data_IF_952824803526
#
_entry.id   IF_952824803526
#
_cell.length_a   1.000
_cell.length_b   1.000
_cell.length_c   1.000
_cell.angle_alpha   90.00
_cell.angle_beta   90.00
_cell.angle_gamma   90.00
#
_symmetry.space_group_name_H-M   'P 1'
#
loop_
_entity.id
_entity.type
_entity.pdbx_description
1 polymer ?
#
# COMPACT_ATOMS: atom_id res chain seq x y z
N UNK A 1 23.00 2.69 4.53
CA UNK A 1 22.15 1.10 4.63
C UNK A 1 20.88 1.74 3.14
N UNK A 2 19.85 2.49 3.80
CA UNK A 2 18.92 2.67 2.37
C UNK A 2 19.33 2.88 1.04
N UNK A 3 20.34 4.35 1.16
CA UNK A 3 20.57 4.16 -0.33
C UNK A 3 21.12 2.52 -1.15
N UNK A 4 21.90 2.03 -0.48
CA UNK A 4 22.35 1.16 -0.69
C UNK A 4 21.54 0.02 -1.46
N UNK A 5 20.45 -0.08 -0.51
CA UNK A 5 19.47 -1.08 -1.14
C UNK A 5 18.30 -0.57 -1.94
N UNK A 6 17.45 0.38 -1.89
CA UNK A 6 17.38 1.19 -3.12
C UNK A 6 17.93 0.33 -4.62
N UNK A 7 19.31 0.91 -4.46
CA UNK A 7 20.28 0.55 -5.52
C UNK A 7 20.11 -0.98 -5.94
N UNK A 8 20.22 -1.86 -4.67
CA UNK A 8 20.03 -2.97 -4.98
C UNK A 8 18.73 -3.53 -5.55
N UNK A 9 17.69 -2.78 -5.30
CA UNK A 9 16.42 -3.63 -5.60
C UNK A 9 15.94 -3.29 -7.03
N UNK A 10 16.80 -1.87 -8.04
CA UNK A 10 16.99 -2.00 -9.38
C UNK A 10 18.39 -2.84 -10.22
N UNK A 11 18.97 -3.30 -9.08
CA UNK A 11 20.42 -3.90 -9.64
C UNK A 11 19.72 -5.96 -9.58
N UNK A 12 19.14 -6.04 -8.99
CA UNK A 12 18.46 -7.57 -9.01
C UNK A 12 17.27 -7.45 -10.27
N UNK A 13 16.62 -6.49 -10.48
CA UNK A 13 15.76 -6.79 -11.51
C UNK A 13 16.31 -6.37 -12.89
N UNK A 14 17.43 -5.82 -13.08
CA UNK A 14 18.45 -5.45 -14.18
C UNK A 14 19.26 -6.76 -14.54
N UNK A 15 19.45 -7.43 -13.63
CA UNK A 15 20.50 -8.37 -13.69
C UNK A 15 19.71 -9.90 -13.98
N UNK A 16 18.96 -10.13 -13.10
CA UNK A 16 18.12 -11.12 -13.25
C UNK A 16 16.71 -11.02 -14.56
N UNK A 17 16.45 -11.83 -15.65
CA UNK A 17 15.76 -12.47 -16.51
C UNK A 17 14.27 -12.66 -16.10
N UNK A 18 13.76 -11.69 -15.23
CA UNK A 18 12.76 -11.50 -14.48
C UNK A 18 10.89 -11.32 -15.47
N UNK A 19 11.14 -11.30 -16.52
CA UNK A 19 10.04 -11.02 -18.15
C UNK A 19 10.43 -11.64 -18.93
N UNK A 20 9.18 -12.23 -20.11
CA UNK A 20 9.50 -12.74 -21.17
C UNK A 20 9.88 -11.95 -22.28
N UNK A 21 10.42 -10.24 -21.51
CA UNK A 21 11.25 -9.74 -23.11
C UNK A 21 12.04 -8.81 -21.89
N UNK A 22 12.68 -7.75 -22.54
CA UNK A 22 13.70 -6.45 -22.13
C UNK A 22 12.37 -5.53 -21.89
N UNK A 23 11.62 -5.22 -23.06
CA UNK A 23 10.61 -4.05 -22.93
C UNK A 23 9.79 -4.31 -21.54
N UNK A 24 9.12 -5.39 -21.09
CA UNK A 24 8.69 -5.64 -20.05
C UNK A 24 9.67 -5.91 -19.37
N UNK A 25 10.34 -5.77 -19.17
CA UNK A 25 11.92 -5.54 -17.89
C UNK A 25 11.73 -4.07 -17.81
N UNK A 26 12.17 -3.40 -18.70
CA UNK A 26 11.92 -1.76 -18.46
C UNK A 26 11.07 -1.14 -17.99
N UNK A 27 9.91 -1.41 -18.25
CA UNK A 27 8.50 -1.16 -17.68
C UNK A 27 8.29 -1.58 -16.22
N UNK A 28 8.52 -2.89 -15.90
CA UNK A 28 8.92 -3.17 -14.20
C UNK A 28 9.78 -2.07 -13.81
N UNK A 29 11.09 -2.00 -14.19
CA UNK A 29 11.94 -0.99 -13.57
C UNK A 29 11.58 0.38 -13.67
N UNK A 30 10.52 0.89 -14.54
CA UNK A 30 10.21 1.84 -14.77
C UNK A 30 9.03 2.64 -13.24
N UNK A 31 8.14 1.32 -13.27
CA UNK A 31 7.13 1.55 -12.00
C UNK A 31 7.98 0.80 -10.93
N UNK A 32 8.70 0.66 -10.21
CA UNK A 32 9.29 0.38 -9.15
C UNK A 32 10.33 1.89 -9.26
N UNK A 33 11.23 2.44 -10.13
CA UNK A 33 11.47 4.05 -9.63
C UNK A 33 10.10 4.91 -9.62
N UNK A 34 8.96 4.93 -10.32
CA UNK A 34 7.84 5.56 -10.21
C UNK A 34 7.52 5.54 -8.65
N UNK A 35 7.04 3.98 -7.93
CA UNK A 35 6.56 4.23 -6.89
C UNK A 35 7.32 4.60 -5.56
N UNK A 36 8.63 4.20 -6.00
CA UNK A 36 9.93 4.33 -4.70
C UNK A 36 10.29 6.02 -4.86
N UNK A 37 10.15 7.02 -5.77
CA UNK A 37 10.77 7.81 -6.15
C UNK A 37 9.58 8.99 -5.50
N UNK A 38 9.62 10.37 -6.24
CA UNK A 38 9.18 11.30 -5.35
C UNK A 38 7.54 11.60 -5.68
N UNK A 39 7.00 10.77 -6.89
CA UNK A 39 5.83 10.71 -7.36
C UNK A 39 5.20 9.24 -6.83
N UNK A 40 5.86 8.52 -5.58
CA UNK A 40 5.50 7.40 -4.31
C UNK A 40 5.48 7.63 -3.62
N UNK A 41 6.18 6.86 -2.72
CA UNK A 41 6.88 6.41 -1.52
C UNK A 41 7.34 7.54 -0.83
N UNK A 42 8.59 7.67 -1.85
CA UNK A 42 9.85 9.26 -1.10
C UNK A 42 8.59 10.61 -0.74
N UNK A 43 7.83 11.07 -2.02
CA UNK A 43 6.84 11.97 -2.11
C UNK A 43 5.47 11.73 -1.34
N UNK A 44 5.32 10.32 -0.74
CA UNK A 44 4.29 10.65 0.21
C UNK A 44 4.97 10.66 2.05
N UNK A 45 6.44 10.09 1.62
CA UNK A 45 6.75 10.52 3.29
C UNK A 45 7.01 12.33 3.01
N UNK A 46 7.72 12.90 2.09
CA UNK A 46 7.76 14.48 2.37
C UNK A 46 6.81 15.06 2.78
N UNK A 47 5.00 14.18 2.27
CA UNK A 47 3.77 14.89 2.64
C UNK A 47 3.44 14.63 4.07
N UNK A 48 3.58 13.51 4.85
CA UNK A 48 3.64 13.29 6.06
C UNK A 48 4.71 14.04 6.82
N UNK A 49 5.89 14.22 6.79
CA UNK A 49 7.08 14.92 7.30
C UNK A 49 6.71 16.63 7.54
N UNK A 50 5.84 17.05 6.56
CA UNK A 50 5.57 18.73 6.42
C UNK A 50 3.91 18.85 7.21
N UNK A 51 3.33 17.30 7.26
CA UNK A 51 1.45 17.56 7.87
C UNK A 51 1.65 17.49 9.22
N UNK A 52 2.88 17.36 10.02
CA UNK A 52 3.12 17.20 11.28
C UNK A 52 2.59 18.44 12.03
N UNK A 53 1.76 18.06 13.12
CA UNK A 53 1.06 19.58 13.71
C UNK A 53 -0.43 19.73 13.12
N UNK A 54 -0.41 19.22 11.58
CA UNK A 54 -1.88 19.68 11.03
C UNK A 54 -3.11 19.09 10.74
N UNK A 55 -4.33 19.63 10.37
CA UNK A 55 -5.37 18.73 10.54
C UNK A 55 -5.53 18.96 8.67
N UNK A 56 -5.06 17.25 8.41
CA UNK A 56 -5.43 16.94 6.95
C UNK A 56 -6.97 16.66 6.97
N UNK A 57 -7.41 16.78 5.64
CA UNK A 57 -8.71 16.19 5.38
C UNK A 57 -8.59 14.56 4.98
N UNK A 58 -10.04 14.04 4.80
CA UNK A 58 -9.50 12.88 4.30
C UNK A 58 -9.35 12.61 2.97
N UNK A 59 -9.46 13.46 2.33
CA UNK A 59 -9.02 13.15 0.81
C UNK A 59 -7.58 13.46 0.79
N UNK A 60 -6.96 14.65 1.45
CA UNK A 60 -5.34 15.24 1.45
C UNK A 60 -4.55 13.83 2.37
N UNK A 61 -5.71 13.06 3.37
CA UNK A 61 -4.79 11.94 4.02
C UNK A 61 -4.78 10.78 3.35
N UNK A 62 -5.63 10.37 2.58
CA UNK A 62 -5.59 9.42 1.56
C UNK A 62 -4.81 9.94 0.32
N UNK A 63 -4.38 10.90 0.02
CA UNK A 63 -3.17 11.17 -0.82
C UNK A 63 -1.79 10.59 -0.60
N UNK A 64 -1.70 11.46 0.97
CA UNK A 64 -0.67 11.22 1.44
C UNK A 64 -0.27 9.56 2.33
N UNK A 65 -0.84 8.43 1.95
CA UNK A 65 -0.90 7.30 2.63
C UNK A 65 -1.05 6.32 1.26
N UNK A 66 -1.78 6.90 0.21
CA UNK A 66 -1.70 6.23 -1.55
C UNK A 66 -0.35 6.32 -1.72
N UNK A 67 0.60 7.41 -1.72
CA UNK A 67 1.92 7.40 -1.76
C UNK A 67 2.88 7.00 -1.11
N UNK A 68 2.70 7.26 0.02
CA UNK A 68 4.12 6.80 1.19
C UNK A 68 3.80 5.09 1.41
N UNK A 69 2.39 4.68 1.60
CA UNK A 69 2.15 3.21 1.82
C UNK A 69 2.06 2.71 0.52
N UNK A 70 1.10 2.97 0.06
CA UNK A 70 -0.17 2.62 -1.26
C UNK A 70 0.64 2.51 -2.57
N UNK A 71 1.83 3.20 -2.81
CA UNK A 71 2.59 3.05 -4.03
C UNK A 71 3.63 2.22 -4.44
N UNK A 72 3.98 1.51 -3.09
CA UNK A 72 5.23 0.77 -3.11
C UNK A 72 3.79 -0.76 -3.06
N UNK A 73 3.26 -1.00 -1.84
CA UNK A 73 2.20 -2.03 -2.02
C UNK A 73 1.46 -2.56 -3.30
N UNK A 74 1.12 -1.35 -4.39
CA UNK A 74 0.94 -1.10 -5.69
C UNK A 74 1.45 -1.99 -6.90
N UNK A 75 2.92 -1.25 -6.59
CA UNK A 75 4.04 -1.28 -6.99
C UNK A 75 4.64 -3.49 -7.29
N UNK A 76 3.95 -3.71 -5.94
CA UNK A 76 4.43 -5.26 -6.04
C UNK A 76 3.53 -6.31 -6.42
N UNK A 77 2.32 -5.85 -6.85
CA UNK A 77 1.50 -6.24 -7.44
C UNK A 77 1.12 -6.12 -8.40
N UNK A 78 1.53 -5.15 -8.95
CA UNK A 78 1.77 -4.91 -10.59
C UNK A 78 2.70 -5.73 -11.25
N UNK A 79 4.18 -5.77 -10.63
CA UNK A 79 5.19 -6.38 -11.24
C UNK A 79 4.85 -7.49 -11.17
N UNK A 80 4.19 -8.27 -10.05
CA UNK A 80 4.06 -9.69 -9.73
C UNK A 80 3.05 -9.93 -10.95
N UNK A 81 1.93 -9.63 -11.66
CA UNK A 81 1.53 -9.31 -12.47
C UNK A 81 2.07 -9.53 -14.29
N UNK A 82 2.88 -8.64 -13.99
CA UNK A 82 4.32 -8.34 -15.39
C UNK A 82 4.51 -9.63 -15.60
N UNK A 83 4.97 -10.51 -14.52
CA UNK A 83 5.96 -11.82 -14.80
C UNK A 83 4.84 -12.60 -15.27
N UNK A 84 3.46 -12.78 -15.52
CA UNK A 84 2.27 -13.93 -15.93
C UNK A 84 2.09 -13.34 -17.32
N UNK A 85 0.78 -14.44 -17.61
CA UNK A 85 0.36 -14.10 -18.58
C UNK A 85 -0.04 -12.92 -18.84
N UNK A 86 -0.57 -12.20 -20.66
CA UNK A 86 -0.92 -11.23 -20.70
C UNK A 86 -2.46 -10.57 -20.08
N UNK A 87 -2.67 -9.51 -19.89
CA UNK A 87 -4.09 -9.70 -18.70
C UNK A 87 -4.42 -8.25 -19.87
N UNK A 88 -6.20 -8.80 -20.13
CA UNK A 88 -7.22 -8.12 -20.43
C UNK A 88 -7.12 -6.50 -19.55
N UNK A 89 -7.27 -5.05 -20.67
CA UNK A 89 -7.07 -3.87 -20.24
C UNK A 89 -8.58 -3.99 -19.13
N UNK A 90 -9.64 -4.65 -18.75
CA UNK A 90 -10.40 -5.02 -17.76
C UNK A 90 -9.73 -5.52 -16.55
N UNK A 91 -8.72 -6.58 -16.46
CA UNK A 91 -7.98 -7.15 -15.70
C UNK A 91 -7.13 -6.20 -14.84
N UNK A 92 -6.71 -5.39 -16.11
CA UNK A 92 -5.25 -4.28 -15.14
C UNK A 92 -6.17 -3.66 -14.58
N UNK A 93 -6.77 -3.05 -15.06
CA UNK A 93 -7.88 -1.91 -14.30
C UNK A 93 -8.49 -2.52 -13.05
N UNK A 94 -8.88 -3.47 -13.11
CA UNK A 94 -9.67 -4.52 -11.59
C UNK A 94 -8.31 -4.77 -10.78
N UNK A 95 -7.44 -4.94 -10.83
CA UNK A 95 -6.01 -5.29 -10.28
C UNK A 95 -5.31 -3.97 -9.97
N UNK A 96 -5.31 -2.76 -10.68
CA UNK A 96 -4.62 -1.54 -10.05
C UNK A 96 -5.84 -0.87 -8.78
N UNK A 97 -6.97 -0.91 -9.44
CA UNK A 97 -8.08 -0.72 -8.15
C UNK A 97 -8.05 -1.82 -6.79
N UNK A 98 -7.64 -2.85 -7.17
CA UNK A 98 -7.51 -3.64 -5.94
C UNK A 98 -6.18 -3.06 -5.15
N UNK A 99 -5.22 -3.34 -5.85
CA UNK A 99 -4.04 -2.68 -5.57
C UNK A 99 -3.92 -1.37 -4.41
N UNK A 100 -4.69 -0.44 -4.93
CA UNK A 100 -4.88 1.11 -4.49
C UNK A 100 -5.78 0.76 -2.93
N UNK A 101 -6.57 0.27 -3.36
CA UNK A 101 -7.83 -0.30 -2.11
C UNK A 101 -6.75 -0.93 -1.07
N UNK A 102 -6.02 -1.94 -1.39
CA UNK A 102 -5.34 -2.77 -0.52
C UNK A 102 -4.41 -1.52 0.00
N UNK A 103 -3.74 -0.62 -0.53
CA UNK A 103 -2.81 -0.25 0.00
C UNK A 103 -3.22 0.89 1.08
N UNK A 104 -4.35 1.81 1.12
CA UNK A 104 -4.77 2.31 1.82
C UNK A 104 -5.14 1.94 2.91
N UNK A 105 -5.85 0.23 2.71
CA UNK A 105 -6.46 -0.67 4.10
C UNK A 105 -5.59 -1.19 4.90
N UNK A 106 -4.37 -1.18 4.65
CA UNK A 106 -2.99 -1.50 5.39
C UNK A 106 -2.68 -0.42 6.44
N UNK A 107 -2.88 0.93 5.47
CA UNK A 107 -2.69 1.68 6.66
C UNK A 107 -3.73 1.90 7.57
N UNK A 108 -5.12 2.45 7.03
CA UNK A 108 -6.13 2.31 8.30
C UNK A 108 -5.98 1.09 9.35
N UNK A 109 -6.18 0.38 8.95
CA UNK A 109 -5.33 -0.89 9.75
C UNK A 109 -4.00 -0.49 10.71
N UNK A 110 -3.30 -0.12 10.22
CA UNK A 110 -1.98 0.28 10.78
C UNK A 110 -2.56 1.22 12.13
N UNK A 111 -2.88 2.31 11.96
CA UNK A 111 -3.30 3.26 12.67
C UNK A 111 -4.54 2.90 13.44
N UNK A 112 -5.70 1.91 13.29
CA UNK A 112 -6.29 1.35 14.32
C UNK A 112 -5.05 0.85 15.56
N UNK A 113 -4.61 -0.55 14.80
CA UNK A 113 -2.98 -0.70 15.65
C UNK A 113 -2.71 -0.11 16.98
N UNK A 114 -2.00 0.81 15.69
CA UNK A 114 -1.30 1.87 16.71
C UNK A 114 -2.28 2.52 18.10
N UNK A 115 -3.50 2.84 17.67
CA UNK A 115 -4.24 3.26 19.07
C UNK A 115 -5.09 2.06 19.65
N UNK A 116 -4.46 0.93 19.24
CA UNK A 116 -5.63 0.25 20.20
C UNK A 116 -4.58 -1.09 20.80
N UNK A 117 -3.60 -1.52 20.37
CA UNK A 117 -2.57 -2.47 20.43
C UNK A 117 -1.98 -2.00 21.86
N UNK A 118 -1.09 -3.19 22.55
CA UNK A 118 -0.27 -2.98 23.59
C UNK A 118 1.40 -2.76 22.40
N UNK A 119 2.60 -2.21 22.69
CA UNK A 119 3.65 -1.72 22.64
C UNK A 119 3.94 -3.51 22.41
N UNK A 120 3.58 -4.39 23.46
CA UNK A 120 4.32 -5.80 22.92
C UNK A 120 4.04 -5.97 21.87
N UNK A 121 2.76 -6.01 21.26
CA UNK A 121 1.48 -6.39 20.35
C UNK A 121 2.23 -6.02 18.93
N UNK A 122 2.35 -5.42 19.00
CA UNK A 122 3.07 -4.42 17.91
C UNK A 122 4.83 -4.35 17.89
N UNK A 123 5.49 -4.75 18.48
CA UNK A 123 6.99 -4.24 18.25
C UNK A 123 7.34 -2.89 18.12
N UNK A 124 6.55 -1.89 18.47
CA UNK A 124 6.85 -0.46 18.32
C UNK A 124 6.14 0.08 19.70
N UNK A 125 6.55 1.31 20.07
CA UNK A 125 5.43 2.22 21.33
C UNK A 125 4.70 2.31 20.35
N UNK A 126 3.41 1.80 21.16
CA UNK A 126 1.94 2.18 21.15
C UNK A 126 1.94 3.68 21.07
N UNK A 127 0.49 4.05 20.74
CA UNK A 127 0.46 5.59 20.76
C UNK A 127 1.52 6.47 20.67
N UNK A 128 2.60 6.17 19.39
CA UNK A 128 3.38 7.04 19.05
C UNK A 128 2.76 7.96 18.11
N UNK A 129 2.46 8.00 17.67
CA UNK A 129 1.56 8.89 16.72
C UNK A 129 0.51 9.92 17.12
N UNK A 130 -0.35 9.41 18.25
CA UNK A 130 -0.63 10.54 18.77
C UNK A 130 0.28 11.68 19.51
N UNK A 131 1.39 10.52 20.05
CA UNK A 131 2.82 11.22 21.24
C UNK A 131 2.99 12.16 19.67
N UNK A 132 3.55 12.21 18.90
CA UNK A 132 3.83 13.07 17.35
C UNK A 132 3.15 13.58 16.73
N UNK A 133 2.01 14.17 17.52
CA UNK A 133 1.04 15.03 16.30
C UNK A 133 0.55 14.72 15.44
N UNK A 134 0.51 13.08 14.75
CA UNK A 134 0.74 12.52 13.24
C UNK A 134 -1.23 13.24 12.77
N UNK A 135 -1.21 13.08 11.60
CA UNK A 135 -2.82 13.07 10.97
C UNK A 135 -2.94 11.43 10.62
N UNK A 136 -3.61 11.08 11.38
CA UNK A 136 -4.52 9.54 11.25
C UNK A 136 -5.41 9.49 11.53
N UNK A 137 -5.87 8.02 10.79
CA UNK A 137 -7.67 8.02 10.28
C UNK A 137 -8.48 8.25 11.50
N UNK A 138 -7.78 7.25 12.43
CA UNK A 138 -8.42 7.37 14.10
C UNK A 138 -8.64 8.73 14.60
N UNK A 139 -7.32 9.83 14.37
CA UNK A 139 -7.97 10.93 15.09
C UNK A 139 -8.79 12.02 13.74
N UNK A 140 -8.64 11.32 12.40
CA UNK A 140 -9.72 12.48 11.43
C UNK A 140 -11.39 12.05 12.07
N UNK A 141 -11.18 10.66 11.50
CA UNK A 141 -12.63 9.53 11.83
C UNK A 141 -13.53 9.31 13.20
N UNK A 142 -12.17 8.87 14.37
CA UNK A 142 -12.74 8.31 15.22
C UNK A 142 -12.46 6.65 14.99
N UNK A 143 -12.59 6.06 16.49
CA UNK A 143 -11.86 4.64 16.20
C UNK A 143 -13.05 3.73 15.29
N UNK A 144 -14.68 4.13 15.72
CA UNK A 144 -15.58 3.12 15.15
C UNK A 144 -15.96 3.40 13.81
N UNK A 145 -15.61 4.47 13.06
CA UNK A 145 -15.88 4.97 12.29
C UNK A 145 -14.17 4.76 10.96
N UNK A 146 -13.07 5.01 11.33
CA UNK A 146 -12.29 4.23 10.61
C UNK A 146 -12.33 2.68 10.74
N UNK A 147 -12.42 1.82 11.60
CA UNK A 147 -13.03 0.26 11.79
C UNK A 147 -14.13 -0.06 10.97
N UNK A 148 -15.42 1.14 10.41
CA UNK A 148 -15.92 0.81 9.49
C UNK A 148 -15.32 1.30 7.64
N UNK A 149 -14.75 2.13 7.89
CA UNK A 149 -13.70 2.51 6.62
C UNK A 149 -12.75 1.87 5.84
N UNK A 150 -11.78 0.69 7.12
CA UNK A 150 -11.43 -0.17 6.95
C UNK A 150 -12.16 -1.35 6.42
N UNK A 151 -13.72 -1.57 6.82
CA UNK A 151 -14.48 -3.03 6.15
C UNK A 151 -14.82 -2.03 4.73
N UNK A 152 -15.14 -1.36 4.63
CA UNK A 152 -15.25 -0.52 3.15
C UNK A 152 -13.46 -0.94 1.86
N UNK A 153 -13.09 -0.59 2.96
CA UNK A 153 -11.63 -1.04 1.68
C UNK A 153 -11.62 -2.11 1.48
N UNK A 154 -12.06 -3.00 2.44
CA UNK A 154 -11.83 -4.45 2.06
C UNK A 154 -12.53 -5.17 1.18
N UNK A 155 -13.89 -4.38 1.18
CA UNK A 155 -15.20 -4.81 0.46
C UNK A 155 -14.61 -4.26 -1.16
N UNK A 156 -14.47 -3.18 -1.30
CA UNK A 156 -13.76 -2.91 -2.22
C UNK A 156 -12.86 -3.26 -2.76
N UNK A 157 -12.09 -3.95 -2.45
CA UNK A 157 -10.93 -4.31 -3.02
C UNK A 157 -11.51 -6.15 -3.45
N UNK A 158 -12.01 -7.04 -2.82
CA UNK A 158 -12.45 -7.92 -2.42
C UNK A 158 -13.44 -7.55 -4.04
N UNK A 159 -14.21 -7.09 -4.37
CA UNK A 159 -15.25 -6.62 -5.48
C UNK A 159 -14.41 -6.00 -6.87
N UNK A 160 -13.07 -5.96 -6.16
CA UNK A 160 -12.55 -5.52 -7.79
C UNK A 160 -11.35 -6.71 -8.15
N UNK A 161 -11.73 -8.10 -7.72
CA UNK A 161 -10.68 -9.15 -7.63
C UNK A 161 -11.98 -10.16 -8.68
N UNK A 162 -13.44 -9.90 -9.00
CA UNK A 162 -14.38 -10.69 -9.39
C UNK A 162 -14.24 -10.88 -10.84
N UNK A 163 -12.80 -10.29 -12.00
CA UNK A 163 -12.90 -10.76 -13.16
C UNK A 163 -11.94 -12.13 -13.52
N UNK A 164 -11.28 -12.08 -11.78
CA UNK A 164 -10.15 -13.40 -11.85
C UNK A 164 -10.63 -14.42 -11.23
N UNK A 165 -12.27 -14.22 -10.44
CA UNK A 165 -12.73 -15.82 -10.20
C UNK A 165 -11.58 -16.50 -9.42
N UNK A 166 -11.62 -17.53 -9.08
CA UNK A 166 -10.60 -18.43 -7.92
C UNK A 166 -8.97 -18.68 -8.05
N UNK A 167 -8.85 -18.10 -9.44
CA UNK A 167 -7.05 -17.14 -9.59
C UNK A 167 -6.96 -16.09 -8.49
N UNK A 168 -7.88 -15.54 -7.91
CA UNK A 168 -7.89 -14.22 -6.82
C UNK A 168 -7.64 -14.40 -6.12
N UNK A 169 -7.64 -16.01 -5.41
CA UNK A 169 -7.62 -16.75 -3.74
C UNK A 169 -6.56 -16.38 -2.87
N UNK A 170 -5.32 -16.21 -3.54
CA UNK A 170 -4.20 -15.68 -3.00
C UNK A 170 -4.08 -14.29 -2.24
N UNK A 171 -5.03 -13.23 -3.13
CA UNK A 171 -5.11 -11.61 -2.96
C UNK A 171 -5.92 -11.66 -2.09
N UNK A 172 -7.53 -12.42 -2.13
CA UNK A 172 -8.15 -12.28 -1.28
C UNK A 172 -7.55 -12.49 0.21
N UNK A 173 -7.05 -14.05 0.42
CA UNK A 173 -6.75 -13.90 1.91
C UNK A 173 -5.42 -12.83 1.86
N UNK A 174 -4.55 -12.37 1.40
CA UNK A 174 -4.13 -11.55 1.42
C UNK A 174 -4.94 -9.92 2.14
N UNK A 175 -6.16 -10.08 1.23
CA UNK A 175 -6.92 -8.72 1.82
C UNK A 175 -7.21 -9.22 2.99
N UNK A 176 -7.32 -10.32 3.31
CA UNK A 176 -8.49 -10.65 4.57
C UNK A 176 -7.21 -10.72 5.85
N UNK A 177 -5.84 -11.23 5.64
CA UNK A 177 -4.91 -10.58 6.36
C UNK A 177 -4.46 -9.58 7.06
N UNK A 178 -4.80 -8.97 6.30
CA UNK A 178 -4.62 -7.39 6.39
C UNK A 178 -5.79 -6.74 7.34
N UNK A 179 -6.92 -6.87 6.61
CA UNK A 179 -7.93 -6.48 7.30
C UNK A 179 -7.98 -6.84 8.95
N UNK A 180 -7.63 -8.00 8.86
CA UNK A 180 -7.93 -8.39 10.82
C UNK A 180 -6.57 -9.37 11.01
N UNK A 181 -5.13 -9.21 10.79
CA UNK A 181 -4.27 -8.67 11.58
C UNK A 181 -3.99 -8.09 12.86
N UNK A 182 -3.50 -8.60 13.96
CA UNK A 182 -3.61 -8.09 15.38
C UNK A 182 -1.92 -7.52 15.15
N UNK A 183 -1.26 -7.43 14.40
CA UNK A 183 0.07 -7.04 14.37
C UNK A 183 0.59 -6.36 13.37
#
# INVERSE_FOLDING_TARGET
>A
MGDSLQSLAFQLMAEHAVADTPAIQIEMIALLAHASGSRGMAGGQAIDLASVGQMLDQPELELMHALKTGALIRAAILLGARCGAPMSPEQHSALDRFAKRIGLLFQVVDDILDCTASTATLGKTAGKDEAADKPTYVRLLGLPEAKEYAQDLHRDALASLSPFGESARRLTELADFICHRNF
#
